data_IF_975161341667
#
_entry.id   IF_975161341667
#
_cell.length_a   1.000
_cell.length_b   1.000
_cell.length_c   1.000
_cell.angle_alpha   90.00
_cell.angle_beta   90.00
_cell.angle_gamma   90.00
#
_symmetry.space_group_name_H-M   'P 1'
#
loop_
_entity.id
_entity.type
_entity.pdbx_description
1 polymer ?
#
# COMPACT_ATOMS: atom_id res chain seq x y z
N UNK A 1 9.39 -22.81 -34.83
CA UNK A 1 10.18 -21.66 -33.85
C UNK A 1 10.26 -22.45 -32.66
N UNK A 2 11.61 -22.51 -31.88
CA UNK A 2 11.32 -22.96 -30.28
C UNK A 2 10.33 -21.79 -29.81
N UNK A 3 9.88 -22.36 -28.07
CA UNK A 3 9.21 -21.28 -27.53
C UNK A 3 10.42 -20.19 -26.90
N UNK A 4 9.44 -18.97 -27.09
CA UNK A 4 9.65 -17.73 -26.72
C UNK A 4 9.66 -17.81 -25.06
N UNK A 5 10.80 -17.41 -24.25
CA UNK A 5 10.24 -17.81 -22.62
C UNK A 5 10.81 -15.90 -21.82
N UNK A 6 9.79 -15.87 -21.62
CA UNK A 6 10.33 -14.29 -21.15
C UNK A 6 10.80 -14.41 -19.66
N UNK A 7 11.77 -14.03 -19.39
CA UNK A 7 12.60 -14.31 -18.13
C UNK A 7 12.52 -12.46 -17.25
N UNK A 8 11.61 -12.64 -16.03
CA UNK A 8 11.70 -11.12 -15.67
C UNK A 8 13.24 -10.94 -14.79
N UNK A 9 13.84 -10.45 -15.70
CA UNK A 9 15.20 -9.73 -14.59
C UNK A 9 15.01 -8.59 -14.00
N UNK A 10 15.40 -8.78 -12.65
CA UNK A 10 15.13 -7.33 -11.36
C UNK A 10 13.75 -6.95 -11.29
N UNK A 11 12.82 -7.54 -12.14
CA UNK A 11 11.22 -7.70 -11.25
C UNK A 11 11.30 -7.52 -9.86
N UNK A 12 10.63 -6.40 -9.39
CA UNK A 12 10.15 -5.92 -8.22
C UNK A 12 8.75 -6.35 -8.12
N UNK A 13 8.77 -7.57 -7.05
CA UNK A 13 7.53 -8.46 -6.29
C UNK A 13 7.24 -7.51 -5.63
N UNK A 14 5.57 -7.95 -5.85
CA UNK A 14 4.26 -7.35 -5.32
C UNK A 14 3.24 -7.94 -5.26
N UNK A 15 2.89 -8.59 -3.78
CA UNK A 15 1.78 -9.59 -3.79
C UNK A 15 0.96 -8.85 -3.49
N UNK A 16 -0.47 -9.56 -3.99
CA UNK A 16 -2.03 -8.82 -3.71
C UNK A 16 -2.43 -9.96 -3.53
N UNK A 17 -3.64 -10.51 -2.64
CA UNK A 17 -4.73 -10.88 -2.11
C UNK A 17 -5.81 -10.26 -1.76
N UNK A 18 -6.80 -10.36 -1.17
CA UNK A 18 -7.72 -10.49 -0.59
C UNK A 18 -8.60 -11.23 1.15
N UNK A 19 -8.92 -10.24 2.10
CA UNK A 19 -9.24 -10.83 3.29
C UNK A 19 -10.82 -10.88 2.90
N UNK A 20 -10.90 -11.97 3.75
CA UNK A 20 -12.53 -12.67 3.44
C UNK A 20 -13.16 -11.26 4.42
N UNK A 21 -13.71 -10.45 4.65
CA UNK A 21 -14.62 -9.18 5.61
C UNK A 21 -15.36 -10.23 6.50
N UNK A 22 -15.91 -11.34 6.40
CA UNK A 22 -16.41 -11.99 7.28
C UNK A 22 -15.57 -12.51 8.73
N UNK A 23 -13.85 -12.62 8.56
CA UNK A 23 -13.75 -12.59 9.47
C UNK A 23 -12.63 -12.17 9.98
N UNK A 24 -13.15 -10.82 10.61
CA UNK A 24 -12.56 -9.83 11.11
C UNK A 24 -13.74 -8.90 11.39
N UNK A 25 -13.45 -7.92 12.61
CA UNK A 25 -14.80 -6.62 12.40
C UNK A 25 -14.88 -5.88 12.08
N UNK A 26 -15.07 -5.69 10.65
CA UNK A 26 -14.58 -4.82 10.01
C UNK A 26 -15.43 -3.61 9.90
N UNK A 27 -16.76 -3.62 9.93
CA UNK A 27 -17.51 -2.62 10.56
C UNK A 27 -17.51 -1.12 11.54
N UNK A 28 -17.16 -2.23 12.57
CA UNK A 28 -16.20 -1.23 13.86
C UNK A 28 -15.11 -0.74 13.89
N UNK A 29 -14.13 -1.50 13.24
CA UNK A 29 -12.82 -0.69 13.07
C UNK A 29 -13.36 0.47 11.69
N UNK A 30 -13.96 0.16 10.82
CA UNK A 30 -14.27 1.15 9.80
C UNK A 30 -14.80 2.78 10.89
N UNK A 31 -15.71 1.93 11.80
CA UNK A 31 -16.70 3.06 12.61
C UNK A 31 -15.14 3.53 13.44
N UNK A 32 -14.50 3.16 14.07
CA UNK A 32 -13.46 3.64 14.91
C UNK A 32 -12.91 4.38 14.28
N UNK A 33 -12.40 4.28 12.87
CA UNK A 33 -11.80 5.45 12.31
C UNK A 33 -12.05 6.44 11.76
N UNK A 34 -13.26 6.67 11.70
CA UNK A 34 -14.26 7.15 11.04
C UNK A 34 -14.57 8.47 12.63
N UNK A 35 -15.41 7.75 13.09
CA UNK A 35 -15.08 8.60 14.61
C UNK A 35 -13.54 9.20 14.98
N UNK A 36 -12.62 9.02 15.09
CA UNK A 36 -11.51 9.66 15.24
C UNK A 36 -11.19 10.55 14.09
N UNK A 37 -11.38 10.51 12.62
CA UNK A 37 -11.56 11.55 11.76
C UNK A 37 -12.14 12.44 11.89
N UNK A 38 -13.62 12.40 12.38
CA UNK A 38 -14.51 13.76 12.88
C UNK A 38 -13.47 14.47 14.41
N UNK A 39 -13.22 13.56 15.31
CA UNK A 39 -12.63 14.17 16.22
C UNK A 39 -11.27 14.60 16.19
N UNK A 40 -10.28 14.96 14.99
CA UNK A 40 -8.95 15.17 14.17
C UNK A 40 -9.48 16.43 14.35
N UNK A 41 -8.55 17.48 14.73
CA UNK A 41 -8.55 18.82 14.33
C UNK A 41 -7.27 18.96 13.03
N UNK A 42 -6.31 18.04 13.09
CA UNK A 42 -5.03 17.72 12.27
C UNK A 42 -5.76 17.12 11.14
N UNK A 43 -6.14 18.00 10.51
CA UNK A 43 -6.27 16.87 8.83
C UNK A 43 -4.92 17.58 7.78
N UNK A 44 -4.38 17.43 7.83
CA UNK A 44 -3.10 17.61 6.84
C UNK A 44 -1.91 18.39 7.29
N UNK A 45 -1.19 17.48 7.71
CA UNK A 45 0.51 17.88 7.75
C UNK A 45 1.44 17.07 6.73
N UNK A 46 0.21 16.43 6.14
CA UNK A 46 1.06 15.66 4.27
C UNK A 46 0.72 17.00 3.25
N UNK A 47 1.06 17.54 3.08
CA UNK A 47 0.52 18.46 1.75
C UNK A 47 -0.72 19.33 1.70
N UNK A 48 -1.47 19.84 2.43
CA UNK A 48 -2.60 20.42 2.10
C UNK A 48 -3.83 19.24 1.63
N UNK A 49 -3.51 18.41 2.20
CA UNK A 49 -4.12 17.23 1.29
C UNK A 49 -5.58 17.02 2.65
N UNK A 50 -6.37 16.78 2.18
CA UNK A 50 -7.83 15.96 3.54
C UNK A 50 -7.56 14.61 3.77
N UNK A 51 -6.55 14.14 4.11
CA UNK A 51 -6.13 12.90 4.67
C UNK A 51 -6.17 13.39 6.40
N UNK A 52 -6.74 12.05 7.05
CA UNK A 52 -6.67 11.66 7.95
C UNK A 52 -5.97 10.60 8.64
N UNK A 53 -4.82 10.32 9.22
CA UNK A 53 -3.95 9.33 9.52
C UNK A 53 -3.55 9.20 10.97
N UNK A 54 -3.92 8.09 11.31
CA UNK A 54 -3.81 7.65 12.80
C UNK A 54 -2.17 8.01 13.10
N UNK A 55 -1.56 8.39 12.49
CA UNK A 55 0.07 8.63 12.26
C UNK A 55 0.31 9.99 12.81
N UNK A 56 -0.70 10.56 12.41
CA UNK A 56 -0.83 12.23 12.73
C UNK A 56 -1.45 12.42 14.22
N UNK A 57 -2.90 11.73 14.33
CA UNK A 57 -3.68 11.84 15.27
C UNK A 57 -3.23 11.34 16.65
N UNK A 58 -2.43 10.13 16.87
CA UNK A 58 -1.27 9.69 17.56
C UNK A 58 -0.60 9.83 17.55
N UNK A 59 0.36 11.04 17.47
CA UNK A 59 1.82 11.06 17.70
C UNK A 59 2.37 10.16 19.67
N UNK A 60 3.25 9.64 19.37
CA UNK A 60 3.78 8.40 19.95
C UNK A 60 3.82 9.25 21.40
N UNK A 61 3.88 10.53 21.86
CA UNK A 61 3.63 11.15 22.58
C UNK A 61 1.99 11.60 23.07
N UNK A 62 0.77 11.23 22.48
CA UNK A 62 -0.54 11.25 22.30
C UNK A 62 -1.07 10.12 22.49
N UNK A 63 -0.47 8.83 22.90
CA UNK A 63 -1.17 7.82 23.27
C UNK A 63 -1.83 7.62 24.73
N UNK A 64 -2.25 8.78 25.25
CA UNK A 64 -2.76 9.40 26.30
C UNK A 64 -3.99 10.04 26.12
N UNK A 65 -3.72 10.71 24.53
CA UNK A 65 -5.00 11.05 24.52
C UNK A 65 -6.78 10.03 24.42
N UNK A 66 -7.59 10.67 25.53
CA UNK A 66 -8.74 10.24 25.51
C UNK A 66 -9.51 10.19 24.34
N UNK A 67 -9.29 11.00 23.80
CA UNK A 67 -10.46 11.71 22.30
C UNK A 67 -10.53 10.86 21.29
N UNK A 68 -9.39 9.79 21.22
CA UNK A 68 -9.11 8.97 20.28
C UNK A 68 -9.54 7.69 20.93
N UNK A 69 -10.32 6.32 19.40
CA UNK A 69 -10.15 5.46 20.37
C UNK A 69 -9.45 4.53 19.21
N UNK A 70 -8.76 3.61 20.01
CA UNK A 70 -8.00 2.33 19.13
C UNK A 70 -8.40 1.22 18.27
N UNK A 71 -8.85 1.13 17.30
CA UNK A 71 -9.47 -0.06 16.59
C UNK A 71 -8.84 -0.98 16.85
N UNK A 72 -9.99 -2.27 17.52
CA UNK A 72 -9.87 -3.56 17.52
C UNK A 72 -8.76 -4.36 16.40
N UNK A 73 -7.93 -4.26 16.25
CA UNK A 73 -7.32 -5.30 15.22
C UNK A 73 -6.89 -6.66 15.38
N UNK A 74 -7.46 -7.20 16.91
CA UNK A 74 -6.95 -8.46 17.49
C UNK A 74 -7.41 -9.78 16.15
N UNK A 75 -8.61 -9.63 15.27
CA UNK A 75 -8.43 -10.66 14.53
C UNK A 75 -8.39 -10.37 13.13
N UNK A 76 -7.54 -9.34 12.57
CA UNK A 76 -7.16 -8.76 11.61
C UNK A 76 -5.39 -9.38 11.63
N UNK A 77 -4.96 -9.34 12.90
CA UNK A 77 -3.14 -9.54 12.98
C UNK A 77 -2.60 -10.83 12.76
N UNK A 78 -3.96 -12.18 13.19
CA UNK A 78 -3.36 -13.54 12.71
C UNK A 78 -3.58 -14.05 11.08
N UNK A 79 -4.72 -12.80 10.28
CA UNK A 79 -4.81 -13.23 8.95
C UNK A 79 -3.83 -12.20 8.15
N UNK A 80 -3.11 -11.31 8.27
CA UNK A 80 -2.11 -10.59 8.03
C UNK A 80 -0.96 -11.48 8.16
N UNK A 81 -0.42 -11.99 9.70
CA UNK A 81 0.62 -13.32 9.73
C UNK A 81 0.42 -14.24 8.58
N UNK A 82 -0.73 -14.97 8.18
CA UNK A 82 -0.89 -16.03 7.22
C UNK A 82 -0.51 -15.36 6.04
N UNK A 83 -1.07 -14.02 5.66
CA UNK A 83 -0.47 -13.73 4.47
C UNK A 83 1.13 -13.62 3.87
N UNK A 84 1.18 -12.99 5.36
CA UNK A 84 3.16 -12.71 4.92
C UNK A 84 4.00 -14.26 4.78
N UNK A 85 3.72 -14.77 6.16
CA UNK A 85 4.09 -16.68 6.03
C UNK A 85 4.18 -17.29 4.60
N UNK A 86 2.47 -16.86 4.03
CA UNK A 86 2.58 -17.56 2.87
C UNK A 86 3.39 -17.16 1.50
N UNK A 87 3.43 -15.56 1.68
CA UNK A 87 4.02 -14.80 0.76
C UNK A 87 5.89 -15.04 0.50
N UNK A 88 6.18 -15.15 2.16
CA UNK A 88 7.15 -15.54 2.29
C UNK A 88 7.87 -17.11 2.11
N UNK A 89 7.42 -17.67 1.87
CA UNK A 89 7.61 -19.18 1.17
C UNK A 89 8.21 -19.15 -0.24
N UNK A 90 7.48 -18.05 -0.92
CA UNK A 90 7.85 -17.80 -2.26
C UNK A 90 9.18 -17.06 -2.71
N UNK A 91 9.80 -16.62 -1.72
CA UNK A 91 10.93 -15.75 -1.90
C UNK A 91 12.42 -16.97 -1.43
N UNK A 92 12.16 -18.25 -1.62
CA UNK A 92 13.50 -18.93 -1.50
C UNK A 92 14.32 -18.85 -0.48
N UNK A 93 13.83 -18.05 0.94
CA UNK A 93 15.26 -18.18 1.75
C UNK A 93 16.09 -19.46 1.86
N UNK A 94 17.75 -18.85 2.12
CA UNK A 94 18.85 -20.15 2.35
C UNK A 94 18.41 -20.97 3.19
N UNK A 95 18.81 -22.23 3.23
CA UNK A 95 18.32 -23.41 4.03
C UNK A 95 18.58 -23.17 5.33
N UNK A 96 17.94 -23.75 6.61
CA UNK A 96 18.34 -23.48 7.69
C UNK A 96 18.18 -21.80 8.27
N UNK A 97 17.94 -21.03 7.45
CA UNK A 97 17.49 -19.56 8.05
C UNK A 97 15.94 -19.50 7.99
N UNK A 98 15.73 -19.31 9.86
CA UNK A 98 14.50 -19.12 10.38
C UNK A 98 13.88 -17.87 10.18
N UNK A 99 12.87 -17.67 9.63
CA UNK A 99 12.03 -17.43 9.00
C UNK A 99 11.10 -16.38 10.17
N UNK A 100 12.60 -15.42 10.80
CA UNK A 100 11.21 -14.65 12.21
C UNK A 100 11.38 -13.19 11.72
N UNK A 101 10.06 -12.63 11.54
CA UNK A 101 9.56 -11.13 11.09
C UNK A 101 8.41 -10.88 12.40
N UNK A 102 9.11 -9.77 12.82
CA UNK A 102 8.04 -8.99 13.07
C UNK A 102 7.22 -7.79 12.15
N UNK A 103 5.81 -7.56 12.35
CA UNK A 103 5.45 -6.73 11.87
C UNK A 103 4.13 -5.52 12.73
N UNK A 104 4.15 -4.38 12.25
CA UNK A 104 3.16 -3.72 13.12
C UNK A 104 2.28 -2.85 12.26
N UNK A 105 1.18 -2.59 13.21
CA UNK A 105 0.09 -1.62 12.18
C UNK A 105 0.48 -0.46 12.47
N UNK A 106 0.90 0.27 11.43
CA UNK A 106 1.64 1.73 11.17
C UNK A 106 0.52 2.67 11.58
N UNK A 107 -0.33 2.68 10.65
CA UNK A 107 -1.20 3.55 10.47
C UNK A 107 -2.35 2.73 9.33
N UNK A 108 -3.59 4.09 9.57
CA UNK A 108 -4.40 3.47 9.49
C UNK A 108 -4.47 5.17 8.55
N UNK A 109 -5.18 5.12 7.70
CA UNK A 109 -5.98 6.36 6.69
C UNK A 109 -7.25 6.71 6.41
N UNK A 110 -7.80 7.62 6.54
CA UNK A 110 -8.73 7.89 5.68
C UNK A 110 -9.16 9.00 5.08
N UNK A 111 -9.18 9.30 3.72
CA UNK A 111 -9.27 10.41 2.95
C UNK A 111 -10.53 10.46 2.09
N UNK A 112 -11.10 11.42 1.73
CA UNK A 112 -12.13 12.23 0.59
C UNK A 112 -11.17 12.25 -0.25
N UNK A 113 -12.34 12.74 -1.64
CA UNK A 113 -12.16 13.74 -2.56
C UNK A 113 -10.63 14.47 -2.18
N UNK A 114 -10.03 15.31 -3.10
CA UNK A 114 -8.78 16.02 -3.23
C UNK A 114 -7.90 15.74 -2.43
N UNK A 115 -7.65 14.53 -1.90
CA UNK A 115 -7.00 13.79 -0.93
C UNK A 115 -5.33 13.33 -1.55
N UNK A 116 -4.41 13.43 -1.42
CA UNK A 116 -3.54 12.72 -2.08
C UNK A 116 -2.32 12.40 -1.36
N UNK A 117 -1.32 11.78 -1.07
CA UNK A 117 -0.12 11.17 -0.47
C UNK A 117 0.98 11.17 -1.65
N UNK A 118 1.98 12.20 -1.17
CA UNK A 118 3.24 12.42 -1.88
C UNK A 118 3.84 10.91 -1.87
N UNK A 119 4.71 10.98 -3.30
CA UNK A 119 5.60 10.02 -3.80
C UNK A 119 6.38 9.91 -2.07
N UNK A 120 6.60 8.39 -1.72
CA UNK A 120 7.00 8.20 -0.10
C UNK A 120 7.60 6.92 -0.47
N UNK A 121 8.49 6.20 0.32
CA UNK A 121 9.12 4.71 0.95
C UNK A 121 8.87 4.51 2.09
N UNK A 122 9.21 3.55 2.58
CA UNK A 122 9.17 2.41 3.98
C UNK A 122 10.82 1.98 4.46
N UNK A 123 11.84 2.69 3.86
CA UNK A 123 13.22 2.55 3.60
C UNK A 123 13.41 2.34 5.04
N UNK A 124 13.01 1.87 5.78
CA UNK A 124 13.47 0.91 7.60
C UNK A 124 12.77 0.01 7.79
N UNK A 125 12.27 -0.92 6.33
CA UNK A 125 10.93 -2.06 6.49
C UNK A 125 11.85 -2.65 5.35
N UNK A 126 12.15 -4.44 5.49
CA UNK A 126 11.97 -5.18 4.58
C UNK A 126 11.31 -5.40 3.52
N UNK A 127 9.80 -5.26 4.09
CA UNK A 127 8.01 -5.28 3.35
C UNK A 127 7.46 -3.64 3.78
N UNK A 128 6.44 -3.28 2.87
CA UNK A 128 5.44 -3.03 3.49
C UNK A 128 4.15 -3.43 2.92
N UNK A 129 3.21 -3.19 3.89
CA UNK A 129 1.77 -3.46 3.20
C UNK A 129 0.67 -2.49 3.77
N UNK A 130 -0.40 -2.51 2.24
CA UNK A 130 -1.59 -1.56 2.47
C UNK A 130 -2.74 -2.52 2.25
N UNK A 131 -3.71 -2.90 3.19
CA UNK A 131 -4.45 -3.09 3.48
C UNK A 131 -6.07 -2.42 3.06
N UNK A 132 -6.87 -2.25 1.70
CA UNK A 132 -8.05 -1.81 1.62
C UNK A 132 -9.19 -1.82 2.21
N UNK A 133 -9.53 -1.12 3.52
CA UNK A 133 -10.62 -1.59 4.63
C UNK A 133 -12.12 -1.13 3.92
N UNK A 134 -11.87 0.21 3.28
CA UNK A 134 -12.92 1.02 2.56
C UNK A 134 -12.27 1.19 1.46
N UNK A 135 -13.18 0.37 -0.01
CA UNK A 135 -12.33 1.39 -0.98
C UNK A 135 -13.71 1.13 -2.43
N UNK A 136 -13.32 1.96 -3.37
CA UNK A 136 -14.67 1.99 -4.73
C UNK A 136 -13.97 2.26 -5.61
N UNK A 137 -14.22 1.52 -6.99
CA UNK A 137 -13.72 1.57 -8.30
C UNK A 137 -13.17 3.36 -8.82
N UNK A 138 -13.65 4.44 -7.95
CA UNK A 138 -13.31 5.80 -8.16
C UNK A 138 -12.32 6.07 -7.15
N UNK A 139 -11.46 5.20 -5.87
CA UNK A 139 -10.86 5.61 -4.91
C UNK A 139 -9.49 5.26 -5.82
N UNK A 140 -8.85 6.59 -5.54
CA UNK A 140 -7.53 6.38 -6.55
C UNK A 140 -6.62 5.35 -5.33
N UNK A 141 -5.96 4.39 -6.22
CA UNK A 141 -5.22 3.01 -5.51
C UNK A 141 -3.84 3.23 -5.54
N UNK A 142 -3.15 2.50 -4.84
CA UNK A 142 -1.60 2.82 -4.41
C UNK A 142 -0.79 2.87 -6.23
N UNK A 143 -0.27 4.26 -6.51
CA UNK A 143 0.48 3.79 -7.68
C UNK A 143 1.69 3.92 -7.38
N UNK A 144 2.33 2.79 -8.15
CA UNK A 144 4.20 2.92 -7.53
C UNK A 144 4.98 3.06 -8.54
N UNK A 145 6.33 3.09 -8.05
CA UNK A 145 6.72 4.03 -9.23
C UNK A 145 8.47 2.56 -9.52
N UNK A 146 9.04 2.87 -10.75
CA UNK A 146 9.94 1.82 -11.11
C UNK A 146 11.15 2.20 -10.53
N UNK A 147 11.89 1.06 -9.71
CA UNK A 147 13.20 1.10 -9.01
C UNK A 147 14.33 2.57 -9.80
N UNK A 148 14.42 2.37 -10.94
CA UNK A 148 15.46 3.04 -12.14
C UNK A 148 14.10 3.93 -12.87
N UNK A 149 13.36 5.17 -12.43
CA UNK A 149 12.53 5.91 -13.04
C UNK A 149 13.39 7.16 -13.56
N UNK A 150 14.10 7.08 -13.16
CA UNK A 150 15.01 8.46 -13.39
C UNK A 150 15.55 7.75 -15.09
N UNK A 151 16.20 6.50 -14.85
CA UNK A 151 16.92 6.16 -16.36
C UNK A 151 14.97 5.79 -17.58
N UNK A 152 14.07 5.54 -16.85
CA UNK A 152 12.82 5.30 -17.58
C UNK A 152 12.41 6.67 -18.46
N UNK A 153 12.46 8.00 -17.05
CA UNK A 153 12.14 9.11 -17.54
C UNK A 153 12.74 9.50 -18.89
N UNK A 154 14.25 9.23 -19.00
CA UNK A 154 15.53 9.65 -19.60
C UNK A 154 14.98 8.76 -21.55
N UNK A 155 15.03 7.50 -21.00
CA UNK A 155 14.75 6.85 -21.81
C UNK A 155 13.40 6.83 -22.87
N UNK A 156 12.44 7.24 -21.91
CA UNK A 156 10.64 7.75 -22.68
C UNK A 156 10.84 9.04 -23.69
N UNK A 157 12.00 10.06 -23.24
CA UNK A 157 12.67 10.55 -24.55
C UNK A 157 12.93 10.62 -25.60
N UNK A 158 14.31 9.67 -25.55
CA UNK A 158 15.05 9.15 -26.60
C UNK A 158 14.25 7.55 -27.38
N UNK A 159 12.91 7.15 -26.75
CA UNK A 159 12.55 5.87 -26.99
C UNK A 159 11.32 5.93 -27.41
N UNK A 160 10.39 7.13 -27.20
CA UNK A 160 8.67 7.53 -27.22
C UNK A 160 8.44 6.51 -28.44
N UNK A 161 8.57 6.60 -29.75
CA UNK A 161 8.16 5.47 -30.47
C UNK A 161 7.63 4.10 -30.02
N UNK A 162 8.33 3.19 -29.32
CA UNK A 162 8.34 2.32 -27.87
C UNK A 162 7.24 2.67 -27.31
N UNK A 163 7.91 3.54 -26.60
CA UNK A 163 7.16 3.34 -25.33
C UNK A 163 5.26 3.84 -25.47
N UNK A 164 5.33 4.79 -26.24
CA UNK A 164 3.79 4.99 -27.00
C UNK A 164 2.87 4.01 -27.17
N UNK A 165 4.01 2.85 -27.96
CA UNK A 165 2.98 1.59 -28.73
C UNK A 165 3.19 0.65 -27.24
N UNK A 166 3.58 0.71 -26.36
CA UNK A 166 3.09 -0.46 -25.07
C UNK A 166 1.85 -0.35 -24.54
N UNK A 167 0.78 -1.18 -24.56
CA UNK A 167 -0.33 -1.04 -23.66
C UNK A 167 0.22 -0.85 -22.00
N UNK A 168 -0.33 0.11 -21.56
CA UNK A 168 0.28 0.83 -20.24
C UNK A 168 -1.04 -0.29 -19.40
N UNK A 169 -1.69 -0.31 -19.58
CA UNK A 169 -3.23 -1.38 -18.65
C UNK A 169 -2.32 -2.71 -18.66
N UNK A 170 -0.90 -3.46 -19.13
CA UNK A 170 -1.14 -4.68 -19.22
C UNK A 170 0.37 -4.64 -18.21
N UNK A 171 -0.04 -5.58 -17.05
CA UNK A 171 0.81 -5.99 -16.29
C UNK A 171 2.36 -6.51 -16.78
N UNK A 172 1.97 -7.29 -17.71
CA UNK A 172 3.22 -7.66 -18.10
C UNK A 172 4.03 -6.31 -18.71
N UNK A 173 3.91 -5.71 -19.10
CA UNK A 173 4.45 -4.43 -19.92
C UNK A 173 5.19 -3.48 -18.37
N UNK A 174 4.44 -3.33 -17.51
CA UNK A 174 4.85 -2.59 -16.18
C UNK A 174 6.14 -2.21 -15.99
N UNK A 175 6.93 -3.20 -16.11
CA UNK A 175 8.31 -3.25 -16.28
C UNK A 175 9.45 -1.78 -17.23
N UNK A 176 8.54 -1.56 -18.64
CA UNK A 176 8.45 -0.57 -19.23
C UNK A 176 8.22 0.82 -18.58
N UNK A 177 7.64 0.70 -17.42
CA UNK A 177 6.67 2.03 -17.40
C UNK A 177 7.48 2.79 -16.30
N UNK A 178 7.26 4.48 -16.22
CA UNK A 178 7.86 4.68 -15.14
C UNK A 178 7.26 4.41 -13.80
N UNK A 179 5.85 4.69 -14.35
CA UNK A 179 5.00 3.83 -12.86
C UNK A 179 3.75 3.10 -13.13
N UNK A 180 3.29 2.40 -12.20
CA UNK A 180 2.24 1.08 -12.49
C UNK A 180 1.18 1.30 -11.51
N UNK A 181 -0.08 1.45 -11.50
CA UNK A 181 -1.00 1.88 -10.68
C UNK A 181 -1.79 0.57 -10.62
N UNK A 182 -1.54 -0.02 -9.63
CA UNK A 182 -2.21 -1.75 -9.20
C UNK A 182 -3.53 -1.21 -9.26
N UNK A 183 -4.98 -2.12 -10.26
CA UNK A 183 -6.00 -2.13 -9.35
C UNK A 183 -6.24 -3.20 -7.91
N UNK A 184 -7.03 -1.97 -7.58
CA UNK A 184 -7.74 -2.14 -6.22
C UNK A 184 -8.99 -2.62 -5.43
N UNK A 185 -9.28 -3.50 -5.32
CA UNK A 185 -10.71 -3.90 -4.76
C UNK A 185 -11.23 -3.21 -3.70
N UNK A 186 -12.03 -3.28 -2.62
CA UNK A 186 -12.17 -3.65 -1.02
C UNK A 186 -11.63 -4.63 -0.66
N UNK A 187 -11.50 -4.66 0.39
CA UNK A 187 -10.25 -5.72 0.97
C UNK A 187 -9.17 -6.25 0.42
N UNK A 188 -9.20 -5.88 -0.76
CA UNK A 188 -7.28 -6.44 -1.44
C UNK A 188 -6.44 -5.51 -0.36
N UNK A 189 -5.23 -6.58 0.17
CA UNK A 189 -4.46 -6.42 0.30
C UNK A 189 -3.24 -6.58 -0.27
N UNK A 190 -1.91 -5.43 -0.71
CA UNK A 190 -0.87 -5.64 -0.87
C UNK A 190 0.14 -5.40 -0.37
N UNK A 191 1.07 -6.24 -0.76
CA UNK A 191 2.19 -6.29 0.02
C UNK A 191 3.70 -6.24 -0.90
N UNK A 192 4.23 -5.23 -0.72
CA UNK A 192 6.03 -4.96 -1.42
C UNK A 192 6.90 -4.49 -0.52
N UNK A 193 8.37 -4.41 -1.59
CA UNK A 193 9.17 -4.45 -0.45
C UNK A 193 9.71 -2.72 -0.13
N UNK A 194 9.70 -2.60 0.84
CA UNK A 194 9.51 -1.31 1.65
C UNK A 194 10.38 -0.19 0.85
N UNK A 195 11.35 -0.84 0.00
CA UNK A 195 12.20 0.62 -0.73
C UNK A 195 11.26 0.97 -1.87
N UNK A 196 10.45 0.49 -2.02
CA UNK A 196 9.69 0.71 -3.12
C UNK A 196 8.63 2.16 -3.08
N UNK A 197 9.15 2.69 -3.86
CA UNK A 197 8.21 4.09 -4.44
C UNK A 197 6.55 4.10 -4.49
N UNK A 198 6.24 4.70 -4.13
CA UNK A 198 4.54 5.33 -3.88
C UNK A 198 4.53 5.89 -3.41
N UNK A 199 2.83 6.29 -4.28
CA UNK A 199 2.05 7.48 -4.06
C UNK A 199 0.72 7.25 -4.01
N UNK A 200 -0.06 7.85 -3.44
CA UNK A 200 -2.10 7.69 -3.64
C UNK A 200 -2.06 9.25 -4.69
N UNK A 201 -2.86 9.02 -6.08
CA UNK A 201 -2.21 10.05 -6.65
C UNK A 201 -3.90 11.20 -6.28
N UNK A 202 -3.94 11.91 -6.61
CA UNK A 202 -4.49 12.70 -6.02
C UNK A 202 -6.23 12.04 -7.08
N UNK A 203 -7.52 11.76 -6.70
CA UNK A 203 -8.66 11.66 -7.41
C UNK A 203 -9.15 12.78 -8.04
N UNK A 204 -10.03 13.02 -9.07
CA UNK A 204 -10.61 13.97 -9.62
C UNK A 204 -12.14 13.99 -9.51
N UNK A 205 -12.33 12.92 -8.84
CA UNK A 205 -13.84 12.14 -8.57
C UNK A 205 -14.05 12.24 -7.27
N UNK A 206 -15.47 12.96 -6.92
CA UNK A 206 -16.11 13.41 -5.38
C UNK A 206 -16.22 11.66 -4.89
N UNK A 207 -15.87 11.53 -3.95
CA UNK A 207 -15.69 10.40 -3.16
C UNK A 207 -17.41 10.64 -2.73
N UNK A 208 -18.20 9.64 -2.28
CA UNK A 208 -19.44 9.40 -2.07
C UNK A 208 -19.04 8.15 -0.06
N UNK A 209 -18.06 8.05 0.09
CA UNK A 209 -17.34 7.23 1.33
C UNK A 209 -16.34 7.42 1.10
N UNK A 210 -15.39 7.75 2.18
CA UNK A 210 -13.79 7.67 2.26
C UNK A 210 -13.17 6.41 2.01
N UNK A 211 -12.17 7.02 1.40
CA UNK A 211 -11.37 5.73 1.05
C UNK A 211 -10.51 5.26 2.65
N UNK A 212 -10.25 4.09 3.04
CA UNK A 212 -9.66 3.75 4.33
C UNK A 212 -8.74 2.84 4.04
N UNK A 213 -7.93 2.58 4.40
CA UNK A 213 -6.37 1.84 4.39
C UNK A 213 -5.78 1.62 5.69
N UNK A 214 -5.44 0.73 5.90
CA UNK A 214 -4.43 0.12 6.91
C UNK A 214 -2.97 -0.38 6.57
N UNK A 215 -2.37 0.61 7.21
CA UNK A 215 -1.02 0.22 6.59
C UNK A 215 -0.16 -0.42 7.59
N UNK A 216 0.84 -1.40 6.98
CA UNK A 216 1.84 -2.73 8.28
C UNK A 216 3.23 -2.28 7.45
N UNK A 217 3.95 -2.30 8.47
CA UNK A 217 5.90 -2.90 7.74
C UNK A 217 5.90 -4.18 8.82
N UNK A 218 6.98 -4.40 8.07
CA UNK A 218 7.45 -5.93 8.31
C UNK A 218 8.72 -5.55 8.30
N UNK A 219 9.67 -5.91 9.47
CA UNK A 219 11.08 -6.39 9.41
C UNK A 219 11.55 -7.73 9.69
N UNK A 220 12.03 -8.52 9.09
CA UNK A 220 13.01 -9.75 9.60
C UNK A 220 13.86 -9.61 10.74
N UNK A 221 13.82 -10.38 11.63
CA UNK A 221 14.80 -10.07 12.71
C UNK A 221 15.94 -11.44 12.47
N UNK A 222 17.04 -10.99 12.66
CA UNK A 222 18.36 -12.21 12.74
C UNK A 222 18.43 -13.39 13.96
#
# INVERSE_FOLDING_TARGET
>A
MKEIIKIPLFATPVYKTSIDPNLYDKKEIIKTILYNFKKSKVRNKWDDSNIASSYLHHPLEDFNNKEFKMPNFSLLLPLYKSFFEKTFEDLKFNNGIKKNFNFQIVNYTACYEDSFMRRHNHMRSDFSCVHYISFEQYHSSTMFYHPGDYLMLHLKDVRKLFYDKLNRNVLENSCYHQNFQIGAKEDDIILFPGYLHHEIPKSKVKYKKPRITIVLNIAFED
#
